data_IF_163255403765
#
_entry.id   IF_163255403765
#
_cell.length_a   1.000
_cell.length_b   1.000
_cell.length_c   1.000
_cell.angle_alpha   90.00
_cell.angle_beta   90.00
_cell.angle_gamma   90.00
#
_symmetry.space_group_name_H-M   'P 1'
#
loop_
_entity.id
_entity.type
_entity.pdbx_description
1 polymer ?
#
# COMPACT_ATOMS: atom_id res chain seq x y z
N UNK A 1 -8.73 -8.02 10.33
CA UNK A 1 -9.38 -6.84 11.20
C UNK A 1 -9.78 -5.90 10.54
N UNK A 2 -11.20 -5.76 11.17
CA UNK A 2 -12.17 -4.96 10.15
C UNK A 2 -12.30 -3.56 10.90
N UNK A 3 -11.75 -2.48 9.93
CA UNK A 3 -11.28 -1.59 11.10
C UNK A 3 -12.50 -0.56 10.86
N UNK A 4 -12.80 0.34 11.97
CA UNK A 4 -13.86 0.84 11.71
C UNK A 4 -13.41 2.75 11.50
N UNK A 5 -13.93 3.32 10.01
CA UNK A 5 -14.06 4.72 10.34
C UNK A 5 -14.68 5.59 10.03
N UNK A 6 -15.38 6.81 9.99
CA UNK A 6 -16.57 7.44 10.58
C UNK A 6 -17.05 8.04 9.24
N UNK A 7 -15.96 8.55 8.43
CA UNK A 7 -15.90 8.69 7.12
C UNK A 7 -15.02 8.36 6.03
N UNK A 8 -15.90 7.26 5.71
CA UNK A 8 -15.41 6.38 4.10
C UNK A 8 -16.31 6.90 3.03
N UNK A 9 -15.34 6.90 1.93
CA UNK A 9 -16.22 7.83 0.83
C UNK A 9 -16.08 6.47 -0.34
N UNK A 10 -14.93 5.74 -0.11
CA UNK A 10 -15.38 3.93 -0.94
C UNK A 10 -15.02 3.22 0.18
N UNK A 11 -15.11 1.77 0.32
CA UNK A 11 -15.14 0.44 0.89
C UNK A 11 -15.53 -0.63 -0.09
N UNK A 12 -13.94 -1.52 -0.02
CA UNK A 12 -14.23 -2.96 -0.71
C UNK A 12 -13.38 -3.74 0.02
N UNK A 13 -14.21 -4.70 0.66
CA UNK A 13 -13.59 -5.40 1.85
C UNK A 13 -13.09 -4.58 2.52
N UNK A 14 -11.79 -4.86 2.93
CA UNK A 14 -10.74 -4.38 3.85
C UNK A 14 -10.08 -3.17 3.25
N UNK A 15 -10.36 -2.56 2.12
CA UNK A 15 -9.73 -1.59 1.65
C UNK A 15 -11.01 -0.60 1.86
N UNK A 16 -9.92 0.93 2.34
CA UNK A 16 -11.03 1.89 2.93
C UNK A 16 -10.23 3.37 1.79
N UNK A 17 -11.34 3.71 1.91
CA UNK A 17 -10.78 5.56 1.13
C UNK A 17 -11.62 6.65 1.81
N UNK A 18 -10.33 7.00 2.65
CA UNK A 18 -10.81 8.23 3.76
C UNK A 18 -10.45 9.40 3.09
N UNK A 19 -9.98 9.82 1.80
CA UNK A 19 -10.17 11.58 1.18
C UNK A 19 -10.76 10.92 0.24
N UNK A 20 -11.82 11.81 -0.08
CA UNK A 20 -12.71 11.99 -1.51
C UNK A 20 -12.31 12.66 -2.16
N UNK A 21 -10.87 13.27 -2.53
CA UNK A 21 -10.39 13.25 -3.68
C UNK A 21 -9.70 12.22 -4.90
N UNK A 22 -9.86 11.13 -4.25
CA UNK A 22 -9.40 9.62 -4.90
C UNK A 22 -9.88 9.65 -6.12
N UNK A 23 -9.85 9.53 -7.79
CA UNK A 23 -10.65 9.55 -8.21
C UNK A 23 -10.43 8.61 -8.77
N UNK A 24 -10.34 7.41 -8.38
CA UNK A 24 -10.37 5.45 -9.36
C UNK A 24 -11.52 5.43 -7.81
N UNK A 25 -12.13 3.91 -8.87
CA UNK A 25 -12.91 2.88 -8.44
C UNK A 25 -11.83 2.08 -7.72
N UNK A 26 -12.54 1.71 -6.24
CA UNK A 26 -11.14 1.19 -5.45
C UNK A 26 -11.47 -0.50 -6.13
N UNK A 27 -12.64 -0.59 -6.09
CA UNK A 27 -13.03 -2.00 -6.62
C UNK A 27 -11.64 -2.54 -7.80
N UNK A 28 -12.10 -1.50 -8.80
CA UNK A 28 -11.15 -2.28 -9.68
C UNK A 28 -9.82 -1.95 -9.92
N UNK A 29 -9.15 -0.68 -8.48
CA UNK A 29 -7.69 -0.95 -7.96
C UNK A 29 -7.77 -2.57 -7.57
N UNK A 30 -8.80 -2.61 -6.65
CA UNK A 30 -8.29 -4.22 -6.05
C UNK A 30 -8.39 -5.65 -7.26
N UNK A 31 -8.91 -5.36 -8.01
CA UNK A 31 -9.57 -6.63 -8.55
C UNK A 31 -8.55 -6.85 -9.96
N UNK A 32 -7.87 -5.41 -10.34
CA UNK A 32 -6.49 -5.02 -11.32
C UNK A 32 -5.58 -6.04 -10.67
N UNK A 33 -4.99 -5.53 -8.96
CA UNK A 33 -4.01 -5.93 -8.23
C UNK A 33 -4.08 -7.60 -7.85
N UNK A 34 -5.19 -7.83 -7.23
CA UNK A 34 -5.41 -9.05 -7.28
C UNK A 34 -5.27 -10.19 -8.48
N UNK A 35 -5.16 -9.84 -9.86
CA UNK A 35 -4.96 -10.61 -10.99
C UNK A 35 -3.88 -10.67 -11.45
N UNK A 36 -2.94 -9.76 -10.51
CA UNK A 36 -1.35 -9.88 -10.76
C UNK A 36 -0.56 -10.73 -9.62
N UNK A 37 -1.14 -10.64 -8.44
CA UNK A 37 -0.41 -11.62 -6.97
C UNK A 37 -1.47 -11.95 -6.82
N UNK A 38 -0.82 -12.85 -5.57
CA UNK A 38 -1.71 -14.03 -4.81
C UNK A 38 -2.86 -12.90 -3.63
N UNK A 39 -3.90 -13.41 -3.66
CA UNK A 39 -5.41 -12.93 -2.44
C UNK A 39 -4.36 -12.50 -0.93
N UNK A 40 -4.66 -11.22 -0.74
CA UNK A 40 -4.02 -10.92 0.87
C UNK A 40 -4.90 -10.30 1.50
N UNK A 41 -5.54 -10.64 2.96
CA UNK A 41 -5.80 -9.98 4.23
C UNK A 41 -5.48 -8.32 4.63
N UNK A 42 -4.29 -8.00 3.99
CA UNK A 42 -3.84 -6.83 4.59
C UNK A 42 -4.51 -6.02 3.84
N UNK A 43 -5.36 -5.28 5.04
CA UNK A 43 -6.08 -3.72 4.86
C UNK A 43 -5.40 -2.49 3.86
N UNK A 44 -5.69 -1.93 3.29
CA UNK A 44 -5.46 -0.96 2.67
C UNK A 44 -6.28 0.32 2.74
N UNK A 45 -5.68 1.48 2.97
CA UNK A 45 -5.93 2.80 3.24
C UNK A 45 -5.68 3.73 2.53
N UNK A 46 -6.70 4.77 1.69
CA UNK A 46 -6.22 5.68 0.81
C UNK A 46 -6.33 6.81 1.68
N UNK A 47 -5.85 7.35 2.16
CA UNK A 47 -5.89 8.63 2.45
C UNK A 47 -4.60 9.84 2.53
N UNK A 48 -4.51 10.86 3.10
CA UNK A 48 -3.54 11.75 2.89
C UNK A 48 -2.68 11.70 4.12
N UNK A 49 -1.06 11.71 4.72
CA UNK A 49 -0.55 11.41 5.39
C UNK A 49 -1.31 12.19 6.84
N UNK A 50 -1.72 13.56 6.69
CA UNK A 50 -2.62 13.67 8.62
C UNK A 50 -3.63 12.57 8.54
N UNK A 51 -4.53 12.18 7.80
CA UNK A 51 -5.28 11.38 8.06
C UNK A 51 -4.77 9.63 8.44
N UNK A 52 -3.30 9.59 7.71
CA UNK A 52 -2.57 8.58 8.28
C UNK A 52 -1.95 8.62 9.56
N UNK A 53 -1.44 9.19 10.25
CA UNK A 53 -1.52 9.39 11.53
C UNK A 53 -2.66 9.33 12.35
N UNK A 54 -3.71 10.01 12.22
CA UNK A 54 -4.98 9.97 13.11
C UNK A 54 -5.15 8.86 13.19
N UNK A 55 -5.73 7.66 12.20
CA UNK A 55 -5.30 6.06 11.83
C UNK A 55 -4.63 5.26 12.93
N UNK A 56 -2.97 5.90 12.84
CA UNK A 56 -1.67 5.16 13.64
C UNK A 56 -2.54 5.77 15.36
N UNK A 57 -2.34 6.61 15.54
CA UNK A 57 -2.51 6.85 16.78
C UNK A 57 -3.98 6.58 17.30
N UNK A 58 -5.07 6.14 16.86
CA UNK A 58 -6.14 5.69 16.67
C UNK A 58 -6.03 4.33 17.47
N UNK A 59 -4.83 3.75 16.67
CA UNK A 59 -4.60 2.61 16.99
C UNK A 59 -3.41 1.52 17.91
N UNK A 60 -3.24 3.39 18.73
CA UNK A 60 -2.04 3.34 19.83
C UNK A 60 -0.63 3.22 19.37
N UNK A 61 -0.47 3.89 18.19
CA UNK A 61 1.03 3.90 17.45
C UNK A 61 1.18 5.81 17.54
N UNK A 62 2.54 5.99 17.71
CA UNK A 62 2.84 7.71 17.72
C UNK A 62 2.84 8.05 16.53
N UNK A 63 2.84 9.24 16.39
CA UNK A 63 2.61 9.93 15.07
C UNK A 63 4.03 9.71 14.11
N UNK A 64 4.02 9.13 12.89
CA UNK A 64 4.98 8.86 12.11
C UNK A 64 5.41 10.88 11.58
N UNK A 65 7.03 11.11 11.80
CA UNK A 65 7.38 12.13 11.45
C UNK A 65 7.41 11.93 9.61
N UNK A 66 6.42 12.04 8.77
CA UNK A 66 6.78 12.18 6.93
C UNK A 66 7.33 13.14 6.97
N UNK A 67 9.04 13.32 6.70
CA UNK A 67 9.55 14.10 6.54
C UNK A 67 9.33 14.61 4.63
N UNK A 68 9.23 13.65 3.80
CA UNK A 68 8.47 14.10 2.49
C UNK A 68 7.28 12.80 2.21
N UNK A 69 6.82 13.98 0.63
CA UNK A 69 5.53 13.02 0.50
C UNK A 69 5.59 12.11 0.00
N UNK A 70 5.15 10.61 0.03
CA UNK A 70 5.43 9.01 0.04
C UNK A 70 3.91 8.88 -0.35
N UNK A 71 4.20 8.15 -1.85
CA UNK A 71 3.07 7.16 -2.70
C UNK A 71 2.48 7.13 -1.26
N UNK A 72 2.97 5.66 -0.43
CA UNK A 72 2.63 5.35 0.43
C UNK A 72 3.49 4.26 0.69
N UNK A 73 3.34 3.26 1.89
CA UNK A 73 3.75 2.87 2.96
C UNK A 73 3.35 1.38 3.62
N UNK A 74 3.76 0.78 3.90
CA UNK A 74 3.64 -0.53 4.89
C UNK A 74 3.48 -0.43 6.13
N UNK A 75 2.73 -0.03 7.06
CA UNK A 75 3.31 -0.14 8.38
C UNK A 75 3.47 -1.36 9.40
N UNK A 76 4.48 -1.71 9.67
CA UNK A 76 4.94 -3.42 10.38
C UNK A 76 3.98 -3.86 10.87
N UNK A 77 3.75 -2.59 12.35
CA UNK A 77 3.53 -3.47 13.70
C UNK A 77 1.88 -3.46 13.55
N UNK A 78 1.04 -2.68 12.74
CA UNK A 78 -0.26 -2.84 12.71
C UNK A 78 -0.86 -3.39 11.50
N UNK A 79 0.71 -3.93 10.26
CA UNK A 79 -0.03 -4.79 9.25
C UNK A 79 -0.87 -3.99 8.28
N UNK A 80 -0.59 -2.86 7.93
CA UNK A 80 -1.57 -1.88 7.35
C UNK A 80 -0.89 -1.21 6.04
N UNK A 81 -1.27 -0.98 5.16
CA UNK A 81 -1.05 -0.66 4.07
C UNK A 81 -1.49 1.02 3.67
N UNK A 82 -0.98 2.21 3.51
CA UNK A 82 -1.43 3.45 3.54
C UNK A 82 -0.88 3.48 2.19
N UNK A 83 -1.67 4.00 1.21
CA UNK A 83 -1.29 5.06 -0.19
C UNK A 83 -2.14 6.14 0.33
N UNK A 84 -0.87 7.27 0.03
CA UNK A 84 -1.14 8.65 -0.03
C UNK A 84 -0.61 10.13 -0.92
N UNK A 85 -0.92 8.88 -1.81
CA UNK A 85 -0.62 9.84 -3.68
C UNK A 85 -1.14 8.43 -4.41
N UNK A 86 -2.19 9.90 -5.56
CA UNK A 86 -2.97 9.08 -6.48
C UNK A 86 -3.39 9.45 -7.81
N UNK A 87 -2.45 10.61 -8.28
CA UNK A 87 -2.19 11.16 -9.52
C UNK A 87 -2.53 10.42 -10.51
N UNK A 88 -1.89 9.29 -10.76
CA UNK A 88 -2.01 8.17 -11.79
C UNK A 88 -2.13 6.86 -11.38
N UNK A 89 -3.15 6.63 -12.07
CA UNK A 89 -3.84 4.93 -11.73
C UNK A 89 -2.55 4.10 -12.09
N UNK A 90 -1.77 4.02 -12.49
CA UNK A 90 -0.54 3.17 -13.19
C UNK A 90 0.55 3.30 -11.75
N UNK A 91 0.41 4.47 -11.79
CA UNK A 91 1.38 4.45 -10.08
C UNK A 91 0.72 3.95 -8.67
N UNK A 92 -0.29 4.50 -8.80
CA UNK A 92 -1.32 3.78 -7.63
C UNK A 92 -0.98 2.33 -7.61
N UNK A 93 -1.70 1.55 -8.74
CA UNK A 93 -1.22 0.22 -8.81
C UNK A 93 0.37 -0.41 -8.98
N UNK A 94 1.11 0.65 -8.93
CA UNK A 94 2.55 0.43 -8.71
C UNK A 94 3.31 -0.09 -7.06
N UNK A 95 2.37 1.53 -6.32
CA UNK A 95 2.27 1.40 -5.43
C UNK A 95 1.95 0.50 -4.21
N UNK A 96 1.19 0.29 -4.85
CA UNK A 96 0.36 -1.30 -3.83
C UNK A 96 1.15 -2.29 -4.39
N UNK A 97 1.14 -2.84 -5.30
CA UNK A 97 2.43 -3.83 -5.62
C UNK A 97 3.47 -3.83 -4.68
N UNK A 98 4.38 -2.50 -4.14
CA UNK A 98 5.25 -2.54 -3.76
C UNK A 98 5.23 -3.05 -1.80
N UNK A 99 3.92 -1.96 -1.79
CA UNK A 99 3.51 -2.61 -0.15
C UNK A 99 2.98 -3.96 0.17
N UNK A 100 2.24 -4.31 -0.78
CA UNK A 100 1.90 -5.96 -0.80
C UNK A 100 2.90 -6.57 -0.58
N UNK A 101 4.39 -6.14 -1.56
CA UNK A 101 5.80 -7.35 -1.72
C UNK A 101 5.61 -6.83 -0.22
N UNK A 102 6.02 -5.90 0.48
CA UNK A 102 6.09 -6.03 1.84
C UNK A 102 5.63 -6.75 2.94
N UNK A 103 3.87 -6.45 2.58
CA UNK A 103 3.37 -7.72 3.41
C UNK A 103 3.83 -8.80 3.11
N UNK A 104 3.88 -9.70 1.78
CA UNK A 104 4.05 -10.71 1.96
C UNK A 104 5.66 -10.96 2.37
N UNK A 105 6.80 -10.38 2.22
CA UNK A 105 8.24 -10.45 2.76
C UNK A 105 8.04 -10.50 4.69
N UNK A 106 7.12 -9.83 4.99
CA UNK A 106 7.00 -9.95 6.43
C UNK A 106 6.15 -11.45 7.51
N UNK A 107 4.53 -11.49 6.39
CA UNK A 107 4.44 -12.98 6.19
C UNK A 107 4.78 -14.19 6.27
N UNK A 108 6.53 -14.10 5.19
CA UNK A 108 7.54 -15.26 4.94
C UNK A 108 8.29 -15.31 6.14
N UNK A 109 8.47 -14.48 7.26
CA UNK A 109 9.43 -13.97 8.45
C UNK A 109 11.01 -13.62 7.72
N UNK A 110 10.25 -12.90 6.50
CA UNK A 110 12.22 -12.44 5.86
C UNK A 110 12.38 -11.23 6.89
N UNK A 111 13.42 -11.61 7.50
CA UNK A 111 14.08 -10.56 9.08
C UNK A 111 15.26 -10.38 8.48
N UNK A 112 15.15 -8.95 7.97
CA UNK A 112 16.63 -8.13 7.35
C UNK A 112 17.04 -7.56 8.69
N UNK A 113 18.45 -8.01 8.94
CA UNK A 113 19.21 -7.39 9.61
C UNK A 113 20.31 -6.86 9.21
N UNK A 114 20.81 -5.89 9.09
CA UNK A 114 21.69 -4.90 8.28
C UNK A 114 22.20 -3.80 8.70
N UNK A 115 23.12 -3.00 8.49
CA UNK A 115 23.00 -1.60 8.69
C UNK A 115 22.90 -0.36 7.35
N UNK A 116 22.69 -1.00 6.14
CA UNK A 116 22.46 -0.17 5.08
C UNK A 116 21.50 0.38 5.30
N UNK A 117 21.74 1.98 4.10
CA UNK A 117 20.51 2.46 4.47
C UNK A 117 19.56 2.21 3.71
N UNK A 118 17.93 3.22 3.53
CA UNK A 118 16.76 2.36 3.51
C UNK A 118 16.82 1.22 2.33
N UNK A 119 16.86 2.41 0.92
CA UNK A 119 16.68 2.26 0.08
C UNK A 119 17.75 1.04 -0.29
N UNK A 120 19.41 0.85 0.18
CA UNK A 120 20.18 0.14 -0.14
C UNK A 120 19.52 -1.97 0.50
N UNK A 121 18.71 -2.06 1.19
CA UNK A 121 18.28 -2.58 2.04
C UNK A 121 17.48 -3.58 0.64
N UNK A 122 17.56 -4.92 0.96
CA UNK A 122 17.67 -6.10 -0.39
C UNK A 122 15.91 -6.03 -0.09
N UNK A 123 15.86 -5.91 0.96
CA UNK A 123 14.05 -6.12 0.99
C UNK A 123 13.20 -5.04 -0.26
N UNK A 124 14.05 -3.77 -0.09
CA UNK A 124 13.08 -2.55 -0.74
C UNK A 124 13.61 -2.85 -2.38
N UNK A 125 14.87 -3.19 -2.66
CA UNK A 125 15.31 -3.87 -3.70
C UNK A 125 14.20 -4.55 -4.33
N UNK A 126 13.63 -5.81 -3.81
CA UNK A 126 13.42 -6.87 -3.87
C UNK A 126 11.92 -6.67 -4.36
N UNK A 127 10.74 -5.51 -3.46
CA UNK A 127 9.85 -4.81 -3.27
C UNK A 127 9.43 -3.60 -4.82
N UNK A 128 10.83 -3.12 -4.99
CA UNK A 128 10.89 -2.40 -6.06
C UNK A 128 10.79 -3.02 -7.61
N UNK A 129 11.72 -4.08 -7.49
CA UNK A 129 11.64 -4.98 -8.78
C UNK A 129 10.58 -5.72 -8.57
N UNK A 130 9.85 -6.14 -7.74
CA UNK A 130 8.60 -6.85 -8.14
C UNK A 130 7.56 -6.42 -8.29
N UNK A 131 7.72 -4.71 -8.13
CA UNK A 131 6.50 -4.00 -8.82
C UNK A 131 6.28 -3.73 -9.79
N UNK A 132 7.27 -3.41 -10.18
CA UNK A 132 7.93 -3.21 -12.14
C UNK A 132 7.55 -4.14 -12.68
N UNK A 133 8.04 -5.22 -12.16
CA UNK A 133 7.93 -6.31 -13.15
C UNK A 133 6.17 -6.87 -13.34
N UNK A 134 5.28 -6.60 -12.21
CA UNK A 134 4.49 -6.79 -11.85
C UNK A 134 3.12 -6.03 -12.72
N UNK A 135 4.00 -4.48 -12.74
CA UNK A 135 2.95 -3.49 -13.40
C UNK A 135 3.12 -3.62 -15.70
N UNK A 136 4.68 -4.18 -15.33
CA UNK A 136 4.97 -4.29 -16.97
C UNK A 136 3.53 -5.61 -17.44
N UNK A 137 3.40 -6.94 -16.45
CA UNK A 137 2.44 -7.88 -16.68
C UNK A 137 0.90 -6.98 -16.61
N UNK A 138 0.94 -6.24 -16.09
CA UNK A 138 -0.69 -5.72 -16.27
C UNK A 138 -0.90 -4.71 -17.66
N UNK A 139 -0.21 -4.19 -18.34
CA UNK A 139 0.33 -2.73 -19.31
C UNK A 139 0.54 -4.25 -20.28
N UNK A 140 1.10 -5.07 -20.43
CA UNK A 140 0.89 -6.36 -21.68
C UNK A 140 -0.44 -6.75 -21.82
N UNK A 141 -0.86 -7.14 -20.59
CA UNK A 141 -2.30 -7.81 -20.42
C UNK A 141 -3.51 -6.78 -21.38
N UNK A 142 -3.00 -4.93 -21.00
CA UNK A 142 -4.02 -4.01 -21.30
C UNK A 142 -3.80 -3.80 -23.32
N UNK A 143 -2.62 -3.53 -23.20
CA UNK A 143 -2.54 -4.00 -25.05
C UNK A 143 -3.23 -5.23 -25.86
N UNK A 144 -3.04 -6.42 -25.39
CA UNK A 144 -3.77 -7.62 -25.99
C UNK A 144 -5.57 -7.42 -25.79
#
# INVERSE_FOLDING_TARGET
MELQFQNVYQQVENWYVLDSELPWDVKRLRDDLFSLIEICKTPVIFCDTCDANHVLRSLGEEEEEFLFPIGGFYHKEKQLIFVCMWEEYEQVLKTLLHEFRHAMQHKSEILYVGSETYEERWIEKDARKFAERKLDEYKNRKLM
#
